data_IF_433589016455
#
_entry.id   IF_433589016455
#
_cell.length_a   1.000
_cell.length_b   1.000
_cell.length_c   1.000
_cell.angle_alpha   90.00
_cell.angle_beta   90.00
_cell.angle_gamma   90.00
#
_symmetry.space_group_name_H-M   'P 1'
#
loop_
_entity.id
_entity.type
_entity.pdbx_description
1 polymer ?
#
# COMPACT_ATOMS: atom_id res chain seq x y z
N UNK A 1 1.52 -26.38 -21.88
CA UNK A 1 1.36 -24.52 -21.36
C UNK A 1 2.31 -24.28 -22.41
N UNK A 2 2.03 -23.15 -23.46
CA UNK A 2 3.05 -22.83 -24.82
C UNK A 2 2.90 -21.46 -24.03
N UNK A 3 4.06 -21.35 -23.67
CA UNK A 3 4.61 -19.62 -23.67
C UNK A 3 4.71 -19.32 -24.97
N UNK A 4 4.42 -18.02 -25.18
CA UNK A 4 4.65 -17.29 -26.54
C UNK A 4 4.91 -16.16 -26.07
N UNK A 5 6.50 -15.93 -26.69
CA UNK A 5 7.63 -15.33 -26.59
C UNK A 5 7.17 -14.61 -27.94
N UNK A 6 6.42 -13.19 -27.92
CA UNK A 6 7.08 -12.68 -29.26
C UNK A 6 7.66 -11.50 -28.74
N UNK A 7 9.22 -11.36 -29.46
CA UNK A 7 10.15 -10.34 -29.49
C UNK A 7 10.42 -9.80 -31.10
N UNK A 8 10.10 -8.92 -30.73
CA UNK A 8 10.22 -7.68 -31.93
C UNK A 8 11.23 -6.45 -31.42
N UNK A 9 12.51 -6.61 -32.14
CA UNK A 9 13.41 -6.37 -31.87
C UNK A 9 13.74 -4.65 -32.92
N UNK A 10 13.44 -4.00 -32.20
CA UNK A 10 13.86 -2.26 -33.43
C UNK A 10 15.18 -1.85 -32.76
N UNK A 11 16.21 -1.87 -33.71
CA UNK A 11 17.54 -1.27 -33.98
C UNK A 11 17.26 0.30 -33.44
N UNK A 12 18.13 0.54 -32.31
CA UNK A 12 18.32 1.79 -32.17
C UNK A 12 20.07 2.16 -32.65
N UNK A 13 20.50 3.36 -32.91
CA UNK A 13 21.86 4.02 -33.03
C UNK A 13 22.87 4.17 -32.14
N UNK A 14 24.05 3.31 -31.74
CA UNK A 14 24.22 3.52 -30.84
C UNK A 14 25.56 4.72 -30.98
N UNK A 15 25.52 5.62 -30.25
CA UNK A 15 26.63 6.48 -29.84
C UNK A 15 27.71 6.28 -28.62
N UNK A 16 28.81 5.64 -28.77
CA UNK A 16 29.66 5.00 -28.20
C UNK A 16 30.07 6.17 -26.46
N UNK A 17 30.01 5.61 -25.57
CA UNK A 17 30.64 6.73 -24.51
C UNK A 17 30.76 5.66 -23.36
N UNK A 18 32.35 5.55 -23.16
CA UNK A 18 32.76 4.26 -22.42
C UNK A 18 31.93 4.52 -20.98
N UNK A 19 30.65 4.47 -21.04
CA UNK A 19 29.60 4.11 -19.38
C UNK A 19 28.96 3.00 -19.84
N UNK A 20 27.88 2.26 -19.06
CA UNK A 20 27.39 1.38 -19.27
C UNK A 20 26.53 1.60 -20.29
N UNK A 21 26.21 0.61 -21.30
CA UNK A 21 25.55 0.95 -22.57
C UNK A 21 24.20 0.72 -22.76
N UNK A 22 23.07 1.56 -22.22
CA UNK A 22 21.71 1.50 -21.96
C UNK A 22 21.26 1.01 -23.34
N UNK A 23 20.21 0.14 -23.11
CA UNK A 23 19.52 -0.59 -23.75
C UNK A 23 18.36 -0.44 -23.63
N UNK A 24 16.97 -0.55 -24.84
CA UNK A 24 15.83 -0.63 -24.95
C UNK A 24 15.40 -1.73 -25.49
N UNK A 25 14.31 -2.33 -24.63
CA UNK A 25 13.29 -3.72 -24.97
C UNK A 25 12.14 -3.43 -24.89
N UNK A 26 11.37 -3.87 -25.98
CA UNK A 26 9.83 -3.60 -26.10
C UNK A 26 9.48 -5.19 -26.52
N UNK A 27 8.25 -5.34 -25.48
CA UNK A 27 7.49 -6.44 -25.64
C UNK A 27 5.74 -6.02 -26.06
N UNK A 28 5.41 -6.86 -26.21
CA UNK A 28 3.60 -6.02 -26.88
C UNK A 28 2.49 -7.60 -25.78
N UNK A 29 2.14 -7.03 -24.76
CA UNK A 29 1.37 -8.31 -23.92
C UNK A 29 -0.05 -7.23 -24.20
N UNK A 30 -1.51 -8.22 -24.22
CA UNK A 30 -2.67 -7.79 -24.38
C UNK A 30 -3.36 -8.02 -23.28
N UNK A 31 -3.67 -7.08 -22.34
CA UNK A 31 -4.71 -7.11 -21.08
C UNK A 31 -3.65 -7.16 -19.93
N UNK A 32 -3.01 -6.04 -19.82
CA UNK A 32 -2.13 -6.01 -18.30
C UNK A 32 -3.05 -5.46 -17.56
N UNK A 33 -3.45 -6.41 -16.46
CA UNK A 33 -3.78 -5.77 -15.15
C UNK A 33 -3.14 -5.75 -13.99
N UNK A 34 -2.25 -6.51 -14.12
CA UNK A 34 -1.25 -7.21 -13.00
C UNK A 34 -0.17 -6.35 -13.06
N UNK A 35 0.89 -6.72 -12.25
CA UNK A 35 2.48 -6.31 -12.53
C UNK A 35 2.85 -6.71 -10.84
N UNK A 36 4.04 -7.94 -11.23
CA UNK A 36 4.58 -8.60 -10.31
C UNK A 36 6.35 -7.72 -10.49
N UNK A 37 6.98 -7.45 -9.71
CA UNK A 37 8.34 -6.91 -10.06
C UNK A 37 8.48 -7.06 -8.55
N UNK A 38 10.15 -7.99 -8.53
CA UNK A 38 11.37 -8.02 -7.94
C UNK A 38 12.36 -7.66 -7.77
N UNK A 39 13.49 -6.99 -7.37
CA UNK A 39 14.91 -6.83 -7.21
C UNK A 39 14.51 -5.43 -7.23
N UNK A 40 14.88 -4.23 -8.27
CA UNK A 40 15.12 -2.27 -8.06
C UNK A 40 14.36 -2.27 -9.42
N UNK A 41 13.14 -2.65 -9.95
CA UNK A 41 12.42 -1.82 -10.94
C UNK A 41 11.47 -0.46 -10.88
N UNK A 42 12.16 0.63 -11.37
CA UNK A 42 11.35 1.85 -11.37
C UNK A 42 10.29 2.03 -12.81
N UNK A 43 9.05 1.61 -12.23
CA UNK A 43 7.96 0.94 -13.15
C UNK A 43 6.85 2.37 -13.37
N UNK A 44 6.64 3.00 -14.55
CA UNK A 44 6.05 4.26 -15.30
C UNK A 44 4.47 3.54 -15.57
N UNK A 45 3.54 3.78 -15.06
CA UNK A 45 2.42 3.36 -15.77
C UNK A 45 0.97 4.43 -15.62
N UNK A 46 0.84 4.56 -17.24
CA UNK A 46 0.27 5.55 -17.62
C UNK A 46 -1.68 4.81 -17.92
N UNK A 47 -2.47 5.68 -18.14
CA UNK A 47 -3.67 5.21 -17.83
C UNK A 47 -3.98 5.28 -19.39
N UNK A 48 -3.90 4.30 -20.06
CA UNK A 48 -4.26 4.17 -21.59
C UNK A 48 -4.31 2.45 -21.89
N UNK A 49 -3.94 2.41 -23.34
CA UNK A 49 -4.78 0.72 -23.79
C UNK A 49 -3.68 0.52 -24.85
N UNK A 50 -2.35 1.04 -24.50
CA UNK A 50 -0.95 0.26 -25.51
C UNK A 50 -1.14 -0.92 -24.69
N UNK A 51 -0.79 -1.74 -26.49
CA UNK A 51 0.00 -3.04 -25.38
C UNK A 51 1.22 -3.25 -25.37
N UNK A 52 1.68 -1.95 -25.12
CA UNK A 52 3.03 -2.07 -25.52
C UNK A 52 4.26 -2.17 -24.40
N UNK A 53 4.62 -2.62 -23.94
CA UNK A 53 6.01 -2.15 -22.77
C UNK A 53 7.19 -2.13 -23.04
N UNK A 54 8.03 -1.19 -22.77
CA UNK A 54 9.06 -0.71 -22.84
C UNK A 54 10.34 -0.23 -21.52
N UNK A 55 11.03 -1.35 -22.05
CA UNK A 55 12.08 -1.70 -20.84
C UNK A 55 13.29 -1.05 -21.52
N UNK A 56 13.81 -0.28 -20.20
CA UNK A 56 15.28 0.42 -20.72
C UNK A 56 15.77 0.11 -19.39
N UNK A 57 17.41 -0.35 -19.83
CA UNK A 57 18.22 -0.97 -18.65
C UNK A 57 19.60 -0.90 -19.27
N UNK A 58 20.33 -1.08 -18.08
CA UNK A 58 21.97 -1.06 -18.30
C UNK A 58 22.33 -2.65 -18.87
N UNK A 59 23.06 -3.00 -19.73
CA UNK A 59 23.47 -3.73 -21.15
C UNK A 59 24.12 -5.13 -19.92
N UNK A 60 24.62 -4.64 -19.32
CA UNK A 60 25.06 -5.83 -17.95
C UNK A 60 23.87 -6.49 -17.43
N UNK A 61 22.57 -6.12 -17.28
CA UNK A 61 21.58 -6.95 -16.72
C UNK A 61 21.10 -7.63 -17.41
N UNK A 62 21.06 -7.88 -18.92
CA UNK A 62 20.04 -8.08 -20.17
C UNK A 62 20.17 -9.62 -20.25
N UNK A 63 21.35 -10.52 -19.90
CA UNK A 63 21.31 -11.98 -19.46
C UNK A 63 20.50 -12.45 -18.23
N UNK A 64 20.39 -11.51 -17.15
CA UNK A 64 19.92 -11.93 -15.80
C UNK A 64 18.14 -11.36 -15.77
N UNK A 65 17.62 -10.45 -16.54
CA UNK A 65 15.95 -9.98 -16.62
C UNK A 65 15.49 -10.85 -17.28
N UNK A 66 14.40 -11.34 -16.47
CA UNK A 66 13.29 -12.23 -16.96
C UNK A 66 12.07 -11.31 -16.96
N UNK A 67 11.63 -11.42 -18.08
CA UNK A 67 10.04 -11.12 -18.49
C UNK A 67 8.93 -11.76 -18.76
N UNK A 68 8.04 -12.32 -17.94
CA UNK A 68 7.03 -13.50 -18.08
C UNK A 68 5.64 -12.30 -18.24
N UNK A 69 4.87 -12.95 -18.95
CA UNK A 69 3.58 -12.44 -19.15
C UNK A 69 2.66 -13.66 -18.60
N UNK A 70 1.61 -13.59 -17.84
CA UNK A 70 0.77 -14.76 -17.41
C UNK A 70 -1.11 -14.43 -18.23
N UNK A 71 -0.94 -14.78 -19.61
CA UNK A 71 -2.47 -14.03 -20.11
C UNK A 71 -3.67 -14.37 -19.34
N UNK A 72 -3.67 -15.35 -18.81
CA UNK A 72 -4.87 -15.83 -18.00
C UNK A 72 -5.57 -14.87 -16.73
N UNK A 73 -4.27 -14.13 -16.14
CA UNK A 73 -4.35 -13.30 -14.90
C UNK A 73 -4.25 -11.92 -15.20
N UNK A 74 -3.51 -11.82 -16.17
CA UNK A 74 -3.40 -10.30 -17.00
C UNK A 74 -2.16 -9.85 -16.09
N UNK A 75 -1.31 -10.79 -15.67
CA UNK A 75 0.32 -10.45 -15.18
C UNK A 75 1.19 -10.27 -15.38
N UNK A 76 2.24 -9.26 -15.59
CA UNK A 76 2.90 -8.73 -15.62
C UNK A 76 3.84 -9.21 -14.59
N UNK A 77 5.11 -9.79 -14.88
CA UNK A 77 6.23 -10.49 -13.68
C UNK A 77 7.47 -10.12 -14.44
N UNK A 78 8.24 -9.51 -13.85
CA UNK A 78 9.79 -8.36 -14.29
C UNK A 78 10.40 -9.25 -12.66
N UNK A 79 11.33 -10.09 -13.25
CA UNK A 79 12.37 -10.58 -12.22
C UNK A 79 13.59 -10.61 -12.77
N UNK A 80 14.65 -10.80 -11.67
CA UNK A 80 15.92 -10.57 -12.23
C UNK A 80 16.39 -12.36 -11.72
N UNK A 81 16.84 -13.29 -12.64
CA UNK A 81 17.66 -14.48 -12.20
C UNK A 81 18.71 -14.64 -12.15
N UNK A 82 19.38 -15.28 -11.70
CA UNK A 82 20.52 -15.84 -10.59
C UNK A 82 21.77 -14.68 -11.24
N UNK A 83 21.42 -13.10 -10.51
CA UNK A 83 22.34 -11.99 -10.77
C UNK A 83 23.11 -11.98 -9.75
N UNK A 84 24.40 -12.04 -10.50
CA UNK A 84 26.10 -12.28 -9.39
C UNK A 84 26.03 -11.09 -8.30
N UNK A 85 26.59 -11.45 -7.84
CA UNK A 85 26.96 -10.60 -6.08
C UNK A 85 27.08 -9.39 -6.35
N UNK A 86 28.12 -9.16 -7.47
CA UNK A 86 28.82 -8.01 -7.87
C UNK A 86 27.87 -6.89 -8.16
N UNK A 87 26.54 -7.38 -9.54
CA UNK A 87 25.70 -6.55 -9.89
C UNK A 87 24.49 -6.23 -8.65
N UNK A 88 24.37 -7.78 -7.74
CA UNK A 88 23.45 -7.14 -7.11
C UNK A 88 23.45 -6.17 -6.24
N UNK A 89 25.09 -6.22 -5.78
CA UNK A 89 25.26 -4.92 -4.83
C UNK A 89 25.69 -3.75 -5.65
N UNK A 90 25.25 -3.40 -7.23
CA UNK A 90 25.32 -2.26 -7.31
C UNK A 90 24.28 -1.13 -7.04
N UNK A 91 24.82 0.06 -7.00
CA UNK A 91 24.06 1.05 -6.11
C UNK A 91 22.38 1.89 -6.61
N UNK A 92 22.65 1.53 -7.90
CA UNK A 92 21.68 2.23 -8.78
C UNK A 92 21.64 1.52 -10.05
N UNK A 93 20.91 0.09 -10.24
CA UNK A 93 20.21 -0.46 -11.44
C UNK A 93 19.22 0.63 -11.61
N UNK A 94 19.57 1.02 -12.91
CA UNK A 94 18.80 1.99 -13.74
C UNK A 94 17.90 1.24 -14.50
N UNK A 95 16.88 0.26 -14.21
CA UNK A 95 15.81 -0.25 -14.67
C UNK A 95 14.80 0.23 -14.76
N UNK A 96 14.40 1.25 -15.93
CA UNK A 96 12.52 1.40 -16.11
C UNK A 96 11.82 0.69 -17.20
N UNK A 97 10.75 0.79 -16.56
CA UNK A 97 9.47 0.01 -17.43
C UNK A 97 8.32 1.20 -17.41
N UNK A 98 8.00 1.13 -18.89
CA UNK A 98 7.03 2.10 -19.47
C UNK A 98 6.10 0.91 -20.04
N UNK A 99 4.69 1.62 -19.42
CA UNK A 99 3.22 0.91 -20.01
C UNK A 99 1.95 1.31 -19.72
N UNK A 100 1.16 0.94 -20.70
CA UNK A 100 -0.36 1.61 -20.39
C UNK A 100 -1.12 0.65 -19.60
N UNK A 101 -2.34 0.66 -19.20
CA UNK A 101 -3.06 0.27 -17.91
C UNK A 101 -4.33 0.91 -18.70
N UNK A 102 -5.29 0.12 -18.58
CA UNK A 102 -7.04 0.49 -18.12
C UNK A 102 -7.34 0.66 -17.10
N UNK A 103 -7.27 -0.71 -16.16
CA UNK A 103 -7.62 -1.12 -15.14
C UNK A 103 -6.09 -1.85 -14.07
N UNK A 104 -6.43 -1.88 -13.05
CA UNK A 104 -5.69 -2.47 -11.87
C UNK A 104 -6.19 -3.31 -11.19
N UNK A 105 -5.69 -4.29 -10.92
CA UNK A 105 -6.13 -5.55 -10.15
C UNK A 105 -5.58 -6.63 -9.04
N UNK A 106 -3.93 -5.89 -9.54
CA UNK A 106 -2.70 -6.59 -9.00
C UNK A 106 -1.76 -6.29 -8.88
N UNK A 107 -1.35 -5.95 -8.06
CA UNK A 107 0.86 -5.19 -7.59
C UNK A 107 1.39 -5.54 -6.62
N UNK A 108 2.32 -7.01 -6.85
CA UNK A 108 3.06 -7.24 -6.13
C UNK A 108 4.37 -6.90 -5.90
N UNK A 109 4.89 -6.10 -5.32
CA UNK A 109 5.72 -5.23 -4.82
C UNK A 109 7.29 -5.94 -4.34
N UNK A 110 8.05 -6.08 -4.45
CA UNK A 110 9.40 -6.72 -3.69
C UNK A 110 10.87 -6.16 -3.95
N UNK A 111 11.89 -6.32 -2.79
CA UNK A 111 12.98 -6.10 -3.05
C UNK A 111 13.08 -4.44 -2.86
N UNK A 112 13.17 -3.65 -3.95
CA UNK A 112 13.58 -2.00 -4.30
C UNK A 112 13.00 -1.84 -5.04
N UNK A 113 12.24 -2.21 -5.47
CA UNK A 113 10.95 -1.84 -6.72
C UNK A 113 10.03 -0.37 -6.76
N UNK A 114 9.86 0.35 -7.01
CA UNK A 114 8.95 1.75 -7.38
C UNK A 114 7.79 1.37 -8.61
N UNK A 115 6.73 2.22 -8.10
CA UNK A 115 5.77 2.28 -9.19
C UNK A 115 4.80 3.54 -9.11
N UNK A 116 4.96 4.06 -10.09
CA UNK A 116 4.40 5.47 -10.14
C UNK A 116 2.69 5.29 -11.34
N UNK A 117 1.74 5.72 -10.84
CA UNK A 117 0.64 5.94 -11.78
C UNK A 117 0.25 7.42 -12.04
N UNK A 118 0.23 7.31 -13.55
CA UNK A 118 -0.46 8.45 -13.88
C UNK A 118 -1.57 8.54 -14.45
N UNK A 119 -2.87 9.09 -14.15
CA UNK A 119 -3.92 8.75 -14.12
C UNK A 119 -4.98 8.45 -13.17
N UNK A 120 -6.24 8.33 -13.56
CA UNK A 120 -7.59 7.31 -12.39
C UNK A 120 -7.38 6.10 -13.25
N UNK A 121 -7.41 5.54 -12.42
CA UNK A 121 -7.80 3.84 -12.65
C UNK A 121 -9.13 2.99 -12.35
N UNK A 122 -9.22 2.29 -12.52
CA UNK A 122 -11.02 1.32 -12.05
C UNK A 122 -9.89 -0.21 -11.92
N UNK A 123 -10.98 -0.49 -10.94
CA UNK A 123 -11.08 -2.29 -10.82
C UNK A 123 -12.48 -2.50 -10.15
N UNK A 124 -11.91 -4.22 -10.18
CA UNK A 124 -13.72 -4.45 -9.23
C UNK A 124 -12.53 -4.77 -8.24
N UNK A 125 -11.50 -5.42 -7.82
CA UNK A 125 -10.45 -5.77 -6.98
C UNK A 125 -9.27 -5.44 -7.02
N UNK A 126 -8.80 -4.71 -6.07
CA UNK A 126 -7.20 -4.35 -6.10
C UNK A 126 -6.45 -5.28 -5.16
N UNK A 127 -5.90 -6.26 -5.11
CA UNK A 127 -4.74 -6.92 -4.83
C UNK A 127 -3.39 -6.20 -4.70
N UNK A 128 -3.14 -5.54 -3.19
CA UNK A 128 -1.37 -4.93 -3.03
C UNK A 128 -0.85 -5.73 -2.41
N UNK A 129 0.51 -6.21 -2.62
CA UNK A 129 0.92 -6.97 -1.77
C UNK A 129 2.45 -6.55 -2.36
N UNK A 130 2.97 -4.96 -0.91
CA UNK A 130 3.87 -5.24 -0.61
C UNK A 130 5.52 -5.22 0.05
N UNK A 131 6.39 -5.46 -0.33
CA UNK A 131 7.70 -5.88 0.51
C UNK A 131 8.85 -5.52 0.29
N UNK A 132 9.77 -5.50 1.06
CA UNK A 132 11.45 -4.71 1.35
C UNK A 132 11.38 -4.00 1.45
N UNK A 133 11.69 -2.89 0.25
CA UNK A 133 12.15 -2.03 0.60
C UNK A 133 11.26 -0.83 -0.60
N UNK A 134 9.86 -1.97 -1.60
CA UNK A 134 9.38 -0.92 -2.06
C UNK A 134 8.25 0.16 -2.10
N UNK A 135 8.13 1.10 -3.37
CA UNK A 135 7.41 2.08 -2.99
C UNK A 135 6.11 2.63 -4.14
N UNK A 136 5.15 2.22 -3.95
CA UNK A 136 3.88 2.94 -4.36
C UNK A 136 3.89 4.45 -4.15
N UNK A 137 4.16 4.87 -5.23
CA UNK A 137 4.18 6.38 -4.88
C UNK A 137 2.98 7.54 -5.23
N UNK A 138 2.10 7.04 -6.08
CA UNK A 138 0.53 7.35 -6.20
C UNK A 138 -0.42 6.26 -7.13
N UNK A 139 -1.68 6.13 -6.83
CA UNK A 139 -2.26 5.36 -7.34
C UNK A 139 -3.55 6.04 -7.01
N UNK A 140 -4.28 6.75 -8.01
CA UNK A 140 -5.55 6.93 -7.70
C UNK A 140 -7.03 5.94 -8.65
N UNK A 141 -7.30 5.79 -7.83
CA UNK A 141 -8.34 4.35 -7.97
C UNK A 141 -9.64 4.25 -7.84
N UNK A 142 -11.02 3.90 -8.65
CA UNK A 142 -12.02 3.38 -8.21
C UNK A 142 -12.57 1.84 -8.19
N UNK A 143 -12.85 1.43 -7.55
CA UNK A 143 -12.93 -0.24 -7.34
C UNK A 143 -14.38 -0.86 -6.33
N UNK A 144 -14.52 -1.39 -6.21
CA UNK A 144 -15.61 -2.40 -5.38
C UNK A 144 -14.91 -2.84 -4.03
N UNK A 145 -13.47 -3.38 -3.81
CA UNK A 145 -13.14 -3.44 -2.74
C UNK A 145 -11.05 -3.32 -3.43
N UNK A 146 -10.61 -3.26 -1.86
CA UNK A 146 -9.23 -2.81 -1.48
C UNK A 146 -8.47 -3.97 -1.10
N UNK A 147 -8.01 -4.74 -1.24
CA UNK A 147 -6.79 -5.71 0.60
C UNK A 147 -5.24 -5.25 -0.17
N UNK A 148 -4.72 -4.88 0.94
CA UNK A 148 -3.80 -3.97 0.50
C UNK A 148 -2.33 -4.95 1.94
N UNK A 149 -1.63 -5.46 1.48
CA UNK A 149 -0.17 -6.12 2.75
C UNK A 149 1.06 -5.46 2.45
N UNK A 150 0.88 -4.33 3.58
CA UNK A 150 2.24 -3.88 3.58
C UNK A 150 2.95 -4.11 4.57
N UNK A 151 4.42 -4.87 3.86
CA UNK A 151 5.53 -5.16 4.65
C UNK A 151 6.76 -5.03 4.69
N UNK A 152 7.52 -5.18 5.75
CA UNK A 152 9.44 -4.77 6.02
C UNK A 152 9.33 -3.23 6.20
N UNK A 153 9.65 -2.44 4.75
CA UNK A 153 10.24 -0.81 4.73
C UNK A 153 9.74 -0.34 3.30
N UNK A 154 8.50 -1.21 3.49
CA UNK A 154 7.52 -0.53 1.94
C UNK A 154 6.76 0.91 2.57
N UNK A 155 6.51 1.65 1.64
CA UNK A 155 5.96 2.51 1.38
C UNK A 155 5.04 3.24 0.32
N UNK A 156 3.86 3.11 0.51
CA UNK A 156 2.59 3.27 -0.19
C UNK A 156 1.40 4.75 -0.22
N UNK A 157 0.82 4.91 -0.85
CA UNK A 157 -0.19 6.15 -0.96
C UNK A 157 -1.15 5.54 -2.25
N UNK A 158 -2.89 5.86 -1.77
CA UNK A 158 -3.78 5.59 -2.49
C UNK A 158 -4.70 6.62 -2.39
N UNK A 159 -5.30 7.02 -3.32
CA UNK A 159 -6.37 8.10 -3.39
C UNK A 159 -7.43 6.99 -3.90
N UNK A 160 -7.94 6.48 -2.94
CA UNK A 160 -9.51 5.27 -3.43
C UNK A 160 -10.36 6.14 -2.92
N UNK A 161 -11.53 5.24 -4.20
CA UNK A 161 -13.72 5.12 -3.78
C UNK A 161 -13.58 4.02 -4.08
N UNK A 162 -14.37 2.70 -2.85
CA UNK A 162 -14.51 2.13 -3.02
C UNK A 162 -15.93 1.56 -2.60
N UNK A 163 -16.59 0.88 -3.10
CA UNK A 163 -17.91 0.55 -2.73
C UNK A 163 -18.35 -0.43 -1.72
N UNK A 164 -17.16 -0.85 -0.88
CA UNK A 164 -17.25 -1.95 -0.38
C UNK A 164 -16.63 -1.58 0.51
N UNK A 165 -15.75 -3.16 0.39
CA UNK A 165 -14.76 -3.15 2.34
C UNK A 165 -13.39 -2.92 1.29
N UNK A 166 -12.97 -2.01 2.90
CA UNK A 166 -10.93 -1.71 2.62
C UNK A 166 -10.40 -2.74 3.58
N UNK A 167 -9.71 -3.47 3.29
CA UNK A 167 -8.66 -4.49 4.20
C UNK A 167 -7.77 -4.07 4.27
N UNK A 168 -6.56 -3.24 5.10
CA UNK A 168 -5.52 -3.03 5.14
C UNK A 168 -4.41 -4.05 6.26
N UNK A 169 -3.53 -4.17 6.06
CA UNK A 169 -2.66 -5.07 6.72
C UNK A 169 -1.32 -4.00 6.73
N UNK A 170 -0.74 -3.32 8.10
CA UNK A 170 0.66 -2.76 8.01
C UNK A 170 1.83 -3.40 8.86
N UNK A 171 2.50 -3.75 8.35
CA UNK A 171 3.19 -5.04 9.16
C UNK A 171 5.38 -4.39 8.91
N UNK A 172 5.90 -4.30 9.90
CA UNK A 172 7.13 -4.15 9.68
C UNK A 172 7.38 -3.18 10.36
N UNK A 173 8.18 -1.65 9.31
CA UNK A 173 8.71 -0.35 9.27
C UNK A 173 7.93 0.46 8.47
N UNK A 174 7.23 -0.64 7.61
CA UNK A 174 5.89 0.16 6.41
C UNK A 174 5.31 1.43 7.11
N UNK A 175 4.71 2.13 5.75
CA UNK A 175 4.00 3.06 5.79
C UNK A 175 2.77 3.00 4.82
N UNK A 176 1.44 3.03 5.22
CA UNK A 176 0.41 2.93 4.11
C UNK A 176 -0.05 4.39 4.50
N UNK A 177 -0.54 5.51 3.24
CA UNK A 177 -1.27 6.36 3.21
C UNK A 177 -2.65 6.11 2.56
N UNK A 178 -3.71 6.20 2.77
CA UNK A 178 -5.30 5.72 2.18
C UNK A 178 -5.90 7.13 2.42
N UNK A 179 -6.45 7.79 1.52
CA UNK A 179 -7.40 8.53 1.40
C UNK A 179 -8.71 8.10 0.37
N UNK A 180 -10.15 8.79 0.76
CA UNK A 180 -10.82 8.49 0.08
C UNK A 180 -11.79 8.02 0.88
N UNK A 181 -12.81 6.80 -0.06
CA UNK A 181 -14.14 6.35 0.74
C UNK A 181 -14.25 4.67 0.51
N UNK A 182 -15.10 4.54 1.91
CA UNK A 182 -15.51 3.11 1.67
C UNK A 182 -16.57 2.54 2.15
N UNK A 183 -17.52 1.52 2.35
CA UNK A 183 -18.28 1.11 3.17
C UNK A 183 -17.32 1.21 4.38
N UNK A 184 -16.42 -0.19 4.75
CA UNK A 184 -16.24 -0.27 6.04
C UNK A 184 -14.33 -0.18 5.47
N UNK A 185 -13.96 0.06 6.54
CA UNK A 185 -12.63 -0.18 6.90
C UNK A 185 -11.55 -1.00 7.73
N UNK A 186 -11.06 -1.86 7.48
CA UNK A 186 -10.27 -3.07 8.24
C UNK A 186 -8.81 -2.62 8.34
N UNK A 187 -8.43 -2.41 9.61
CA UNK A 187 -6.84 -2.04 9.75
C UNK A 187 -6.08 -3.12 10.86
N UNK A 188 -5.03 -3.89 10.13
CA UNK A 188 -4.26 -4.88 11.43
C UNK A 188 -2.84 -3.56 11.16
N UNK A 189 -2.44 -3.00 12.31
CA UNK A 189 -0.94 -2.29 12.01
C UNK A 189 -0.26 -2.98 13.14
N UNK A 190 1.12 -3.60 12.51
CA UNK A 190 1.65 -4.30 13.45
C UNK A 190 2.91 -3.50 13.60
N UNK A 191 4.00 -4.08 14.46
CA UNK A 191 5.51 -3.97 14.24
C UNK A 191 5.47 -2.29 14.72
N UNK A 192 6.54 -1.58 14.06
CA UNK A 192 6.88 -0.19 13.98
C UNK A 192 6.50 0.34 12.68
N UNK A 193 5.22 0.13 12.11
CA UNK A 193 4.27 0.08 10.89
C UNK A 193 3.44 1.48 11.06
N UNK A 194 3.27 2.23 10.40
CA UNK A 194 2.27 3.34 10.16
C UNK A 194 1.23 3.57 9.15
N UNK A 195 0.05 3.98 9.65
CA UNK A 195 -1.58 3.77 8.38
C UNK A 195 -1.61 5.33 9.34
N UNK A 196 -1.62 6.01 8.15
CA UNK A 196 -2.03 7.49 7.98
C UNK A 196 -3.23 7.91 6.69
N UNK A 197 -4.54 8.15 7.17
CA UNK A 197 -5.41 8.23 6.19
C UNK A 197 -6.48 9.52 6.60
N UNK A 198 -7.16 10.24 5.52
CA UNK A 198 -8.08 10.95 5.40
C UNK A 198 -9.54 10.07 4.83
N UNK A 199 -10.66 9.73 5.51
CA UNK A 199 -11.25 8.83 4.99
C UNK A 199 -13.09 8.99 5.38
N UNK A 200 -14.38 8.99 4.66
CA UNK A 200 -15.39 8.43 4.85
C UNK A 200 -15.63 7.31 5.04
N UNK A 201 -16.21 6.78 5.82
CA UNK A 201 -16.82 5.11 6.04
C UNK A 201 -18.25 4.64 6.78
N UNK A 202 -18.66 3.79 6.35
CA UNK A 202 -20.25 3.81 7.56
C UNK A 202 -19.49 2.82 8.72
N UNK A 203 -18.41 2.03 8.60
CA UNK A 203 -17.66 1.33 9.82
C UNK A 203 -16.05 1.25 9.79
N UNK A 204 -15.50 1.74 10.69
CA UNK A 204 -13.89 1.63 10.80
C UNK A 204 -13.63 0.36 11.88
N UNK A 205 -12.99 -0.42 11.80
CA UNK A 205 -12.32 -1.36 12.93
C UNK A 205 -10.28 -1.03 12.71
N UNK A 206 -9.79 -0.49 13.30
CA UNK A 206 -8.63 -0.53 13.77
C UNK A 206 -7.23 -1.53 14.96
N UNK A 207 -7.09 -2.36 14.65
CA UNK A 207 -6.08 -3.41 15.63
C UNK A 207 -4.84 -2.60 15.19
N UNK A 208 -4.15 -2.48 16.63
CA UNK A 208 -2.87 -1.60 16.42
C UNK A 208 -2.10 -2.33 17.55
N UNK A 209 -0.79 -2.77 17.25
CA UNK A 209 -0.04 -3.56 18.35
C UNK A 209 1.34 -3.28 18.28
N UNK A 210 2.44 -3.67 18.84
CA UNK A 210 3.59 -3.16 18.73
C UNK A 210 4.22 -1.74 19.61
N UNK A 211 4.83 -1.14 18.66
CA UNK A 211 5.09 0.27 18.30
C UNK A 211 4.64 0.79 17.16
N UNK A 212 3.30 0.33 16.85
CA UNK A 212 2.66 1.01 15.43
C UNK A 212 2.36 1.87 15.70
N UNK A 213 1.79 2.82 14.87
CA UNK A 213 0.94 4.37 14.55
C UNK A 213 -0.47 4.33 13.60
N UNK A 214 -1.16 4.38 14.02
CA UNK A 214 -2.80 4.94 13.26
C UNK A 214 -3.10 6.71 13.40
N UNK A 215 -2.99 7.14 12.59
CA UNK A 215 -3.24 8.52 12.55
C UNK A 215 -4.65 8.47 11.52
N UNK A 216 -5.74 9.16 12.04
CA UNK A 216 -6.84 9.19 10.92
C UNK A 216 -7.61 10.08 11.13
N UNK A 217 -8.01 10.44 10.00
CA UNK A 217 -8.96 11.76 9.84
C UNK A 217 -10.35 11.51 8.82
N UNK A 218 -11.15 12.18 9.01
CA UNK A 218 -12.21 12.33 8.21
C UNK A 218 -13.86 11.73 9.14
N UNK A 219 -14.40 10.89 8.89
CA UNK A 219 -15.84 10.76 9.31
C UNK A 219 -16.30 9.17 9.10
N UNK A 220 -16.87 9.01 10.52
CA UNK A 220 -17.46 7.02 10.14
C UNK A 220 -18.74 7.47 11.33
N UNK A 221 -19.68 6.51 11.02
CA UNK A 221 -20.91 5.93 11.99
C UNK A 221 -20.32 5.59 13.61
N UNK A 222 -19.01 4.59 13.13
CA UNK A 222 -18.84 3.29 14.23
C UNK A 222 -17.55 3.15 13.66
N UNK A 223 -16.50 3.22 15.20
CA UNK A 223 -15.56 2.95 14.87
C UNK A 223 -15.01 1.99 15.96
N UNK A 224 -14.46 1.15 15.81
CA UNK A 224 -13.75 0.04 16.75
C UNK A 224 -12.29 0.24 16.88
N UNK A 225 -11.91 0.47 17.65
CA UNK A 225 -10.14 0.65 18.40
C UNK A 225 -9.49 -0.02 19.28
N UNK A 226 -8.45 -1.04 18.68
CA UNK A 226 -8.04 -2.29 19.56
C UNK A 226 -6.36 -1.85 19.76
N UNK A 227 -6.22 -1.19 20.79
CA UNK A 227 -4.88 -0.70 21.05
C UNK A 227 -3.99 -1.87 22.06
N UNK A 228 -2.45 -2.48 21.60
CA UNK A 228 -2.34 -3.30 22.37
C UNK A 228 -0.02 -2.78 22.58
N UNK A 229 0.23 -3.07 23.50
CA UNK A 229 2.10 -3.13 23.25
C UNK A 229 2.31 -1.93 23.95
N UNK A 230 2.97 -0.86 22.83
CA UNK A 230 3.02 0.52 22.83
C UNK A 230 2.44 1.60 22.01
N UNK A 231 1.50 0.93 21.10
CA UNK A 231 0.90 1.08 20.30
C UNK A 231 0.49 3.26 20.28
N UNK A 232 0.09 3.90 19.28
CA UNK A 232 -0.47 4.54 19.30
C UNK A 232 -1.50 5.36 18.39
N UNK A 233 -2.85 5.35 18.93
CA UNK A 233 -3.85 5.60 17.70
C UNK A 233 -4.47 7.17 18.16
N UNK A 234 -4.47 7.78 17.06
CA UNK A 234 -5.24 9.38 16.73
C UNK A 234 -6.27 9.33 16.21
N UNK A 235 -7.38 9.85 16.62
CA UNK A 235 -8.72 9.59 15.56
C UNK A 235 -9.40 11.05 16.29
N UNK A 236 -8.59 11.97 16.39
CA UNK A 236 -9.26 12.86 17.32
C UNK A 236 -10.27 13.75 16.31
N UNK A 237 -9.16 13.73 14.85
CA UNK A 237 -10.02 14.31 13.76
C UNK A 237 -10.67 13.34 13.37
N UNK A 238 -11.06 12.25 13.22
CA UNK A 238 -12.40 11.81 12.66
C UNK A 238 -13.54 11.15 13.79
N UNK A 239 -14.41 12.10 13.08
CA UNK A 239 -15.49 12.04 13.54
C UNK A 239 -16.43 11.04 13.58
N UNK A 240 -16.58 10.26 14.63
CA UNK A 240 -17.42 9.05 14.88
C UNK A 240 -18.78 9.47 15.94
N UNK A 241 -19.72 8.54 15.55
CA UNK A 241 -21.04 8.80 16.35
C UNK A 241 -20.93 7.42 17.56
N UNK A 242 -20.38 6.58 17.22
CA UNK A 242 -20.17 5.77 18.10
C UNK A 242 -19.14 4.85 18.54
N UNK A 243 -18.63 4.89 19.31
CA UNK A 243 -16.93 4.68 19.73
C UNK A 243 -16.52 3.43 19.99
N UNK A 244 -15.88 2.66 20.49
CA UNK A 244 -15.32 1.54 21.01
C UNK A 244 -13.95 1.34 21.13
N UNK A 245 -13.65 1.50 22.38
CA UNK A 245 -12.20 1.44 22.56
C UNK A 245 -11.57 0.47 23.52
N UNK A 246 -10.64 -0.27 23.01
CA UNK A 246 -10.25 -1.51 23.92
C UNK A 246 -8.27 -0.93 23.68
N UNK A 247 -7.71 -0.88 24.92
CA UNK A 247 -6.38 -0.32 25.32
C UNK A 247 -5.63 -1.12 26.26
N UNK A 248 -4.90 -1.76 25.83
CA UNK A 248 -3.81 -2.79 26.85
C UNK A 248 -2.56 -2.41 26.72
N UNK A 249 -1.48 -2.68 27.75
CA UNK A 249 0.00 -2.28 27.33
C UNK A 249 0.27 -1.19 28.10
N UNK A 250 1.29 -0.47 27.15
CA UNK A 250 1.12 1.19 27.50
C UNK A 250 0.94 1.84 26.18
N UNK A 251 -0.08 1.50 25.61
CA UNK A 251 -1.21 2.18 24.61
C UNK A 251 -1.58 3.59 24.53
N UNK A 252 -1.78 4.44 23.78
CA UNK A 252 -2.22 5.75 23.96
C UNK A 252 -3.18 6.18 22.62
N UNK A 253 -4.89 6.40 22.81
CA UNK A 253 -5.30 6.72 21.96
C UNK A 253 -5.64 8.29 22.36
N UNK A 254 -6.50 9.01 21.07
CA UNK A 254 -6.87 10.36 20.76
C UNK A 254 -8.02 10.22 20.19
N UNK A 255 -9.43 10.35 20.40
CA UNK A 255 -10.78 9.19 19.69
C UNK A 255 -11.38 10.78 20.25
N UNK A 256 -12.73 10.80 19.27
CA UNK A 256 -13.64 11.63 18.92
C UNK A 256 -15.01 10.85 19.04
N UNK A 257 -15.67 10.90 19.76
CA UNK A 257 -17.60 10.72 19.66
C UNK A 257 -18.25 11.31 20.05
N UNK A 258 -19.20 11.44 19.23
CA UNK A 258 -20.53 12.70 19.64
C UNK A 258 -21.54 12.34 20.12
N UNK A 259 -22.02 10.26 20.29
CA UNK A 259 -23.01 10.08 20.15
C UNK A 259 -22.97 9.25 21.87
N UNK A 260 -21.68 7.48 21.87
CA UNK A 260 -21.32 7.11 22.44
C UNK A 260 -20.04 6.68 22.59
N UNK A 261 -19.55 6.42 23.97
CA UNK A 261 -17.83 6.46 24.00
C UNK A 261 -18.01 5.24 24.75
N UNK A 262 -17.77 3.79 24.82
CA UNK A 262 -17.85 2.65 25.08
C UNK A 262 -16.34 2.22 25.40
N UNK A 263 -15.53 2.43 26.93
CA UNK A 263 -14.20 1.85 26.82
C UNK A 263 -13.71 0.73 27.46
N UNK A 264 -12.78 0.39 27.51
CA UNK A 264 -12.03 -0.17 28.46
C UNK A 264 -10.28 -0.07 28.22
N UNK A 265 -10.16 0.69 29.35
CA UNK A 265 -8.77 0.95 29.27
C UNK A 265 -7.96 0.76 30.13
N UNK A 266 -6.42 -0.16 30.08
CA UNK A 266 -5.69 -0.74 30.88
C UNK A 266 -4.87 0.36 32.11
N UNK A 267 -4.68 -0.14 33.10
CA UNK A 267 -3.61 1.15 33.59
C UNK A 267 -3.17 2.16 33.41
N UNK A 268 -1.71 1.31 32.96
CA UNK A 268 -0.39 1.76 32.17
C UNK A 268 -0.66 2.40 30.66
N UNK A 269 -2.26 2.41 30.31
CA UNK A 269 -2.55 3.11 29.06
C UNK A 269 -3.07 4.49 29.66
N UNK A 270 -3.05 5.78 28.50
CA UNK A 270 -4.08 6.33 27.78
C UNK A 270 -4.63 6.46 27.26
N UNK A 271 -6.04 7.62 27.07
CA UNK A 271 -7.13 8.03 26.29
C UNK A 271 -7.23 9.18 26.34
N UNK A 272 -6.92 10.07 25.78
CA UNK A 272 -7.83 11.40 25.89
C UNK A 272 -9.09 11.38 24.42
N UNK A 273 -10.23 11.77 25.13
CA UNK A 273 -11.29 11.59 23.96
C UNK A 273 -11.83 13.09 24.25
N UNK A 274 -12.33 13.38 22.68
CA UNK A 274 -13.11 15.00 23.09
C UNK A 274 -14.92 14.18 22.17
N UNK A 275 -15.18 15.38 22.21
CA UNK A 275 -17.22 15.27 21.66
C UNK A 275 -17.39 15.13 23.28
N UNK A 276 -18.94 15.02 22.83
CA UNK A 276 -20.50 15.03 24.01
C UNK A 276 -20.70 14.05 23.62
N UNK A 277 -20.24 12.87 23.72
CA UNK A 277 -20.57 11.10 23.97
C UNK A 277 -20.79 11.27 25.16
N UNK A 278 -22.18 10.19 25.13
CA UNK A 278 -22.57 9.30 26.59
C UNK A 278 -21.07 8.32 26.68
N UNK A 279 -20.58 8.59 28.00
CA UNK A 279 -19.51 7.28 28.67
C UNK A 279 -19.91 6.09 29.12
N UNK A 280 -19.37 4.98 28.45
CA UNK A 280 -19.59 3.99 29.24
C UNK A 280 -18.13 3.20 29.38
N UNK A 281 -17.54 3.43 30.93
CA UNK A 281 -16.87 2.74 31.19
C UNK A 281 -16.92 0.87 31.62
N UNK A 282 -16.41 0.20 30.47
CA UNK A 282 -16.14 -1.23 30.98
C UNK A 282 -14.98 -2.22 32.25
N UNK A 283 -14.45 -1.24 31.84
CA UNK A 283 -12.76 -1.67 33.12
C UNK A 283 -13.21 -0.78 34.49
N UNK A 284 -12.39 -1.79 35.47
CA UNK A 284 -12.33 -0.85 36.76
C UNK A 284 -11.19 0.27 36.82
N UNK A 285 -10.27 0.44 35.64
CA UNK A 285 -9.38 1.45 35.70
C UNK A 285 -9.70 2.55 35.09
N UNK A 286 -10.07 3.59 35.48
CA UNK A 286 -10.54 5.13 34.71
C UNK A 286 -9.28 5.79 34.22
N UNK A 287 -8.48 5.81 32.82
CA UNK A 287 -7.46 6.22 32.89
C UNK A 287 -7.41 7.10 31.32
N UNK A 288 -8.58 7.83 31.70
CA UNK A 288 -9.00 8.62 30.54
C UNK A 288 -9.28 10.01 31.24
N UNK A 289 -9.42 10.78 30.25
CA UNK A 289 -9.05 12.68 29.89
C UNK A 289 -9.77 12.90 29.18
N UNK A 290 -10.40 14.09 29.29
CA UNK A 290 -11.95 14.84 29.04
C UNK A 290 -10.52 15.81 27.76
N UNK A 291 -10.49 15.85 26.28
CA UNK A 291 -9.61 16.91 25.51
C UNK A 291 -10.74 18.30 25.74
N UNK A 292 -9.63 19.09 25.37
CA UNK A 292 -10.28 20.96 25.35
C UNK A 292 -10.02 21.36 23.93
#
# INVERSE_FOLDING_TARGET
MKRILITLAIAALALFTANAEERTKTYEFKNITGIEAGFTYDIHVTHGRSNVVTIVYDSMYEDYMSVTYYGISGTLCLQMNDLPRKLRNSSHPNIKVYLEMTKVEDIELSGASSITFEGEFSTSELDLDMSGASHLHSLKIKGTSLSADCSGASNSTIEGYFTDDVDVEVSGASELNFYGRANSLEGDISGAAQFEGEFEVETCSIECSGAASAIIEGSSKKVSLDGSGACGINTRDFIAEIVNVSLSGASKAKVYASKHLRYDVSRACKMTYYGDAELENISEDNNIVRGR
#
